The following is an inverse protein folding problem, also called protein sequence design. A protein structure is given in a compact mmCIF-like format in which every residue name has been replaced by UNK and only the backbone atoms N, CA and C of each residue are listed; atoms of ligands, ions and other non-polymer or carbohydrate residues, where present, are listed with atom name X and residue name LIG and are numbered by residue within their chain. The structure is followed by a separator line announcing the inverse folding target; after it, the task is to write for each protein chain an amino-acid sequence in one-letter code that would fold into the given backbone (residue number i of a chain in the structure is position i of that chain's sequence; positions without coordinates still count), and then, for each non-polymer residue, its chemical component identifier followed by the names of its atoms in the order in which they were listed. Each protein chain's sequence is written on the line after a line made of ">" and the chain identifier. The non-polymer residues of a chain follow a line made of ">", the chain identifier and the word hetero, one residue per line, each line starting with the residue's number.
data_IF_319022694864
#
_entry.id   IF_319022694864
#
_cell.length_a   1.000
_cell.length_b   1.000
_cell.length_c   1.000
_cell.angle_alpha   90.00
_cell.angle_beta   90.00
_cell.angle_gamma   90.00
#
_symmetry.space_group_name_H-M   'P 1'
#
loop_
_entity.id
_entity.type
_entity.pdbx_description
1 polymer ?
#
# COMPACT_ATOMS: atom_id res chain seq x y z
N UNK A 1 11.92 10.10 17.21
CA UNK A 1 10.66 10.56 17.88
C UNK A 1 10.59 9.53 18.92
N UNK A 2 9.68 10.06 19.92
CA UNK A 2 8.76 9.90 21.16
C UNK A 2 7.77 8.80 21.09
N UNK A 3 7.53 7.63 21.28
CA UNK A 3 5.96 6.68 20.94
C UNK A 3 4.91 7.50 21.04
N UNK A 4 5.09 8.17 22.39
CA UNK A 4 3.39 8.86 22.55
C UNK A 4 3.77 10.48 21.68
N UNK A 5 4.42 10.94 20.61
CA UNK A 5 4.53 12.00 19.70
C UNK A 5 4.61 11.22 18.48
N UNK A 6 4.38 10.13 18.03
CA UNK A 6 4.37 9.21 16.33
C UNK A 6 2.80 9.22 16.71
N UNK A 7 2.37 8.19 18.02
CA UNK A 7 0.79 8.53 18.12
C UNK A 7 -0.14 9.76 18.17
N UNK A 8 0.46 10.68 19.01
CA UNK A 8 -0.13 11.81 18.28
C UNK A 8 -0.26 12.65 17.12
N UNK A 9 1.22 12.52 16.33
CA UNK A 9 0.72 13.24 15.21
C UNK A 9 -0.20 12.06 14.24
N UNK A 10 0.25 10.88 14.36
CA UNK A 10 -0.91 10.36 13.56
C UNK A 10 -2.06 10.61 13.70
N UNK A 11 -2.82 10.67 15.24
CA UNK A 11 -4.15 10.97 15.68
C UNK A 11 -4.58 12.08 14.44
N UNK A 12 -3.33 13.26 15.37
CA UNK A 12 -3.64 14.72 14.24
C UNK A 12 -4.23 14.22 13.04
N UNK A 13 -3.00 13.99 12.63
CA UNK A 13 -3.36 13.63 10.90
C UNK A 13 -4.86 12.81 10.38
N UNK A 14 -5.24 12.08 11.14
CA UNK A 14 -6.30 11.49 11.10
C UNK A 14 -7.47 12.25 11.32
N UNK A 15 -7.60 13.43 12.10
CA UNK A 15 -8.67 14.50 12.41
C UNK A 15 -8.37 15.35 11.39
N UNK A 16 -7.51 15.83 10.64
CA UNK A 16 -7.16 16.51 9.76
C UNK A 16 -7.82 15.86 8.04
N UNK A 17 -7.38 14.53 8.63
CA UNK A 17 -8.56 13.86 7.04
C UNK A 17 -9.71 13.78 7.66
N UNK A 18 -10.57 14.30 9.20
CA UNK A 18 -11.59 14.55 8.99
C UNK A 18 -12.55 13.31 9.71
N UNK A 19 -11.43 11.99 10.04
CA UNK A 19 -12.18 11.12 10.76
C UNK A 19 -11.97 11.79 12.23
N UNK A 20 -13.27 11.07 12.87
CA UNK A 20 -13.49 10.84 14.63
C UNK A 20 -12.65 10.00 15.08
N UNK A 21 -11.86 10.42 16.01
CA UNK A 21 -10.64 9.36 16.28
C UNK A 21 -10.92 8.56 18.14
N UNK A 22 -10.68 7.98 18.41
CA UNK A 22 -11.38 6.84 19.76
C UNK A 22 -10.31 8.09 20.81
N UNK A 23 -10.50 7.71 21.87
CA UNK A 23 -9.32 7.87 22.69
C UNK A 23 -8.20 6.52 22.61
N UNK A 24 -7.62 6.59 23.55
CA UNK A 24 -6.08 5.88 23.01
C UNK A 24 -6.60 4.29 23.75
N UNK A 25 -6.47 3.13 22.67
CA UNK A 25 -6.66 2.18 23.39
C UNK A 25 -5.59 1.78 24.73
N UNK A 26 -6.54 1.41 25.78
CA UNK A 26 -5.68 1.30 27.56
C UNK A 26 -5.67 -0.09 27.93
N UNK A 27 -6.70 -0.91 27.29
CA UNK A 27 -6.85 -2.07 27.09
C UNK A 27 -5.53 -3.75 26.95
N UNK A 28 -5.11 -4.21 27.93
CA UNK A 28 -3.89 -5.04 27.43
C UNK A 28 -4.44 -6.53 27.26
N UNK A 29 -4.02 -7.19 26.50
CA UNK A 29 -3.17 -7.42 25.31
C UNK A 29 -3.78 -5.92 24.37
N UNK A 30 -3.25 -5.38 23.69
CA UNK A 30 -3.32 -4.46 22.96
C UNK A 30 -3.56 -4.38 21.23
N UNK A 31 -4.34 -4.79 20.76
CA UNK A 31 -4.20 -4.79 19.19
C UNK A 31 -4.15 -3.86 18.32
N UNK A 32 -4.57 -2.69 18.73
CA UNK A 32 -4.63 -1.11 17.81
C UNK A 32 -4.59 -0.31 18.67
N UNK A 33 -4.04 1.24 18.28
CA UNK A 33 -3.50 2.08 19.21
C UNK A 33 -4.91 2.99 18.88
N UNK A 34 -5.81 2.87 18.13
CA UNK A 34 -6.83 3.91 18.50
C UNK A 34 -7.59 3.41 17.16
N UNK A 35 -9.56 3.98 17.21
CA UNK A 35 -9.83 3.22 16.02
C UNK A 35 -10.27 4.82 15.25
N UNK A 36 -10.44 5.01 13.79
CA UNK A 36 -10.79 6.43 13.39
C UNK A 36 -12.00 6.02 12.82
N UNK A 37 -13.07 6.70 12.67
CA UNK A 37 -14.08 6.54 12.13
C UNK A 37 -14.54 8.17 10.92
N UNK A 38 -15.05 8.23 9.43
CA UNK A 38 -15.31 9.12 8.36
C UNK A 38 -16.28 8.06 7.68
N UNK A 39 -17.71 9.02 8.43
CA UNK A 39 -18.49 7.65 7.71
C UNK A 39 -18.79 6.65 7.63
N UNK A 40 -19.06 5.40 6.45
CA UNK A 40 -18.96 3.90 7.22
C UNK A 40 -17.77 3.62 7.11
N UNK A 41 -16.91 4.55 6.67
CA UNK A 41 -14.94 3.83 7.09
C UNK A 41 -14.66 3.96 8.48
N UNK A 42 -14.52 3.10 9.36
CA UNK A 42 -14.00 2.55 10.10
C UNK A 42 -12.49 1.94 10.15
N UNK A 43 -11.50 2.57 10.24
CA UNK A 43 -10.35 2.34 10.99
C UNK A 43 -9.68 1.25 12.16
N UNK A 44 -8.85 0.54 11.97
CA UNK A 44 -8.24 0.39 13.71
C UNK A 44 -6.82 0.43 13.28
N UNK A 45 -6.09 1.43 13.83
CA UNK A 45 -4.68 1.54 13.43
C UNK A 45 -4.13 1.29 14.61
N UNK A 46 -2.58 0.54 14.00
CA UNK A 46 -1.36 0.39 15.08
C UNK A 46 -0.56 1.12 14.72
N UNK A 47 0.20 1.46 15.58
CA UNK A 47 1.36 2.71 15.22
C UNK A 47 2.64 2.36 15.95
N UNK A 48 3.29 2.51 15.18
CA UNK A 48 4.70 1.11 15.76
C UNK A 48 6.03 2.02 14.85
N UNK A 49 7.17 2.77 16.08
CA UNK A 49 8.62 3.21 15.78
C UNK A 49 8.95 2.41 14.75
N UNK A 50 9.11 0.68 15.27
CA UNK A 50 9.59 -0.45 14.36
C UNK A 50 8.36 -1.30 13.60
N UNK A 51 7.97 -1.47 12.83
CA UNK A 51 6.72 -2.57 11.96
C UNK A 51 7.42 -3.76 12.42
N UNK A 52 8.90 -4.40 13.18
CA UNK A 52 8.99 -5.48 13.21
C UNK A 52 8.50 -6.32 14.59
N UNK A 53 7.65 -5.16 15.29
CA UNK A 53 7.03 -5.41 16.78
C UNK A 53 6.15 -5.84 16.57
N UNK A 54 5.28 -5.20 15.33
CA UNK A 54 3.84 -5.93 14.74
C UNK A 54 3.81 -7.54 14.40
N UNK A 55 3.54 -8.21 15.73
CA UNK A 55 3.44 -9.95 15.69
C UNK A 55 2.53 -10.74 14.97
N UNK A 56 2.62 -11.75 14.49
CA UNK A 56 1.56 -12.31 13.91
C UNK A 56 0.17 -12.78 14.61
N UNK A 57 0.24 -12.91 16.15
CA UNK A 57 -0.86 -13.02 17.11
C UNK A 57 -1.85 -11.54 16.63
N UNK A 58 -0.93 -10.46 16.84
CA UNK A 58 -1.87 -9.03 16.47
C UNK A 58 -2.67 -9.22 15.50
N UNK A 59 -1.72 -9.11 14.09
CA UNK A 59 -1.77 -9.16 12.92
C UNK A 59 -3.18 -10.14 13.05
N UNK A 60 -3.43 -11.42 13.25
CA UNK A 60 -4.16 -12.08 13.52
C UNK A 60 -5.42 -11.44 13.89
N UNK A 61 -5.29 -11.11 15.05
CA UNK A 61 -6.69 -10.27 15.90
C UNK A 61 -7.08 -9.44 15.52
N UNK A 62 -6.17 -8.70 14.56
CA UNK A 62 -6.80 -7.03 14.08
C UNK A 62 -7.24 -7.21 13.00
N UNK A 63 -6.90 -8.52 11.98
CA UNK A 63 -8.00 -8.90 10.57
C UNK A 63 -9.19 -9.85 11.01
N UNK A 64 -9.23 -10.20 12.67
CA UNK A 64 -10.89 -10.97 13.22
C UNK A 64 -11.51 -9.53 13.72
N UNK A 65 -11.10 -8.56 14.07
CA UNK A 65 -11.92 -7.51 14.41
C UNK A 65 -12.16 -6.79 13.37
N UNK A 66 -11.56 -6.70 12.61
CA UNK A 66 -11.82 -5.74 11.11
C UNK A 66 -13.17 -6.48 10.78
N UNK A 67 -12.70 -7.86 10.31
CA UNK A 67 -13.68 -8.22 10.14
C UNK A 67 -15.39 -8.33 10.97
N UNK A 68 -15.24 -8.89 11.81
CA UNK A 68 -16.14 -8.28 12.77
C UNK A 68 -17.24 -6.81 12.98
N UNK A 69 -16.42 -5.94 12.94
CA UNK A 69 -16.56 -4.44 13.15
C UNK A 69 -16.93 -3.81 11.78
N UNK A 70 -17.21 -5.05 10.49
CA UNK A 70 -16.62 -4.00 8.83
C UNK A 70 -15.60 -3.00 9.27
N UNK A 71 -14.13 -3.24 9.74
CA UNK A 71 -13.01 -2.46 9.86
C UNK A 71 -12.04 -2.80 9.03
N UNK A 72 -11.31 -1.72 7.96
CA UNK A 72 -9.95 -2.18 8.34
C UNK A 72 -8.67 -1.82 9.01
N UNK A 73 -7.96 -3.16 9.48
CA UNK A 73 -6.92 -3.17 9.80
C UNK A 73 -5.81 -2.00 8.95
N UNK A 74 -4.97 -1.44 10.17
CA UNK A 74 -4.17 -0.56 9.55
C UNK A 74 -3.04 -0.56 10.56
N UNK A 75 -1.26 -0.65 9.87
CA UNK A 75 -0.05 0.03 10.47
C UNK A 75 0.25 1.08 9.86
N UNK A 76 0.11 1.78 10.99
CA UNK A 76 1.62 3.16 10.31
C UNK A 76 2.85 3.17 11.46
N UNK A 77 3.40 3.31 10.78
CA UNK A 77 5.01 3.14 11.14
C UNK A 77 6.16 3.80 10.40
N UNK A 78 7.13 3.69 11.11
CA UNK A 78 8.24 4.66 10.38
C UNK A 78 9.41 3.63 10.04
N UNK A 79 9.27 2.46 10.24
CA UNK A 79 11.22 1.64 9.80
C UNK A 79 10.77 0.46 10.25
N UNK A 80 11.45 -0.43 9.82
CA UNK A 80 12.03 -1.72 10.00
C UNK A 80 13.13 -1.99 11.18
N UNK A 81 13.94 -2.97 11.29
CA UNK A 81 14.90 -3.25 11.45
C UNK A 81 16.19 -2.40 10.98
N UNK A 82 16.09 -2.48 9.21
CA UNK A 82 16.62 -1.90 8.64
C UNK A 82 16.99 -1.28 7.95
N UNK A 83 15.88 -0.54 7.28
CA UNK A 83 15.82 0.99 6.79
C UNK A 83 14.04 1.17 7.12
N UNK A 84 13.98 2.56 6.63
CA UNK A 84 12.92 3.47 6.85
C UNK A 84 11.96 3.21 5.93
N UNK A 85 10.51 2.98 5.93
CA UNK A 85 9.57 2.55 5.34
C UNK A 85 9.54 3.87 4.33
N UNK A 86 10.09 3.36 2.73
CA UNK A 86 9.36 4.10 1.64
C UNK A 86 8.39 4.88 1.71
N UNK A 87 7.82 6.36 1.56
CA UNK A 87 7.09 7.19 0.75
C UNK A 87 6.23 6.27 -0.40
N UNK A 88 5.30 6.48 -0.29
CA UNK A 88 4.15 5.99 -1.62
C UNK A 88 4.32 4.56 -1.49
N UNK A 89 4.66 3.42 -0.92
CA UNK A 89 5.42 2.38 -0.52
C UNK A 89 3.95 1.53 0.54
N UNK A 90 3.01 0.70 0.07
CA UNK A 90 2.09 0.10 0.89
C UNK A 90 2.97 -1.59 1.07
N UNK A 91 3.54 -1.88 2.61
CA UNK A 91 3.77 -3.05 2.64
C UNK A 91 2.74 -3.72 3.29
N UNK A 92 2.92 -5.17 3.24
CA UNK A 92 2.37 -6.22 4.50
C UNK A 92 2.92 -6.85 5.18
N UNK A 93 2.48 -6.85 6.57
CA UNK A 93 2.58 -7.77 6.95
C UNK A 93 1.29 -8.37 8.26
N UNK A 94 1.67 -9.84 8.29
CA UNK A 94 0.40 -10.85 8.54
C UNK A 94 -0.80 -10.39 8.34
N UNK A 95 -1.18 -10.08 6.98
CA UNK A 95 -2.00 -9.52 6.08
C UNK A 95 -2.77 -8.61 6.64
N UNK A 96 -1.49 -7.37 7.15
CA UNK A 96 -2.34 -6.31 7.36
C UNK A 96 -1.88 -5.43 7.20
N UNK A 97 -2.30 -4.33 6.27
CA UNK A 97 -1.33 -2.81 5.46
C UNK A 97 -0.55 -2.27 6.29
N UNK A 98 0.55 -2.04 5.90
CA UNK A 98 1.42 -0.90 6.34
C UNK A 98 2.20 0.12 6.02
N UNK A 99 1.78 1.20 6.21
CA UNK A 99 2.39 2.90 5.63
C UNK A 99 3.15 2.99 6.42
N UNK A 100 3.97 4.16 5.91
CA UNK A 100 4.70 5.45 6.47
C UNK A 100 3.62 6.35 6.57
N UNK A 101 4.00 7.45 7.46
CA UNK A 101 3.19 8.45 8.29
C UNK A 101 2.77 9.42 6.98
N UNK A 102 4.11 9.65 5.82
CA UNK A 102 3.96 10.42 4.97
C UNK A 102 2.78 9.59 4.00
N UNK A 103 3.04 8.29 3.30
CA UNK A 103 2.02 7.39 3.17
C UNK A 103 0.42 7.62 3.25
N UNK A 104 0.57 7.75 4.23
CA UNK A 104 -0.74 7.74 5.44
C UNK A 104 -1.43 9.38 5.31
N UNK A 105 -0.30 10.26 5.35
CA UNK A 105 -1.08 11.48 4.86
C UNK A 105 -1.35 11.56 3.49
N UNK A 106 -0.60 11.50 2.72
CA UNK A 106 -0.90 11.28 1.03
C UNK A 106 -2.44 10.16 0.86
N UNK A 107 -2.92 9.60 1.66
CA UNK A 107 -3.64 8.63 1.46
C UNK A 107 -5.13 9.18 2.27
N UNK A 108 -4.67 9.70 3.39
CA UNK A 108 -5.87 10.03 4.16
C UNK A 108 -6.35 11.53 3.98
N UNK A 109 -5.30 11.93 3.73
CA UNK A 109 -5.54 13.95 3.35
C UNK A 109 -5.55 14.37 2.38
N UNK A 110 -4.63 13.83 1.62
CA UNK A 110 -4.19 14.30 -0.01
C UNK A 110 -5.26 13.06 -1.23
N UNK A 111 -5.91 12.35 -0.44
CA UNK A 111 -6.97 11.09 -1.20
C UNK A 111 -5.77 10.88 -2.46
N UNK A 112 -4.32 10.26 -2.14
CA UNK A 112 -3.65 9.94 -3.07
C UNK A 112 -3.16 8.36 -2.71
N UNK A 113 -3.73 7.35 -3.11
CA UNK A 113 -3.40 6.11 -2.86
C UNK A 113 -2.08 5.67 -3.07
N UNK A 114 -1.47 5.05 -2.15
CA UNK A 114 -0.31 4.28 -2.71
C UNK A 114 0.14 3.05 -3.82
N UNK A 115 0.23 3.68 -5.26
CA UNK A 115 0.58 2.95 -6.25
C UNK A 115 1.66 1.42 -5.99
N UNK A 116 2.50 1.49 -5.15
CA UNK A 116 3.82 0.50 -5.24
C UNK A 116 3.48 -0.12 -3.53
N UNK A 117 3.74 -1.34 -3.99
CA UNK A 117 3.72 -2.69 -2.92
C UNK A 117 4.71 -3.34 -2.93
N UNK A 118 4.99 -3.62 -1.48
CA UNK A 118 6.04 -5.18 -1.41
C UNK A 118 5.54 -5.97 -1.14
N UNK A 119 6.50 -6.95 -1.96
CA UNK A 119 6.12 -8.49 -1.69
C UNK A 119 7.34 -8.99 -2.40
N UNK A 120 7.61 -10.55 -1.83
CA UNK A 120 8.46 -10.96 -1.76
C UNK A 120 9.60 -11.49 -3.24
N UNK A 121 10.40 -10.04 -3.40
CA UNK A 121 11.42 -10.20 -4.28
C UNK A 121 11.40 -8.64 -5.11
N UNK A 122 10.79 -7.86 -4.19
CA UNK A 122 11.04 -6.57 -4.47
C UNK A 122 9.57 -5.34 -4.41
N UNK A 123 9.74 -4.67 -5.37
CA UNK A 123 8.54 -3.58 -5.30
C UNK A 123 7.67 -3.61 -6.43
N UNK A 124 6.44 -3.71 -6.11
CA UNK A 124 5.75 -3.58 -7.49
C UNK A 124 4.72 -2.55 -7.59
N UNK A 125 3.57 -2.77 -8.88
CA UNK A 125 3.01 -1.96 -9.13
C UNK A 125 1.85 -2.42 -9.81
N UNK A 126 0.95 -2.17 -10.01
CA UNK A 126 -0.40 -2.86 -10.57
C UNK A 126 -0.61 -2.11 -11.77
N UNK A 127 -0.25 -2.95 -12.61
CA UNK A 127 -0.56 -2.70 -14.31
C UNK A 127 -2.04 -2.45 -14.48
N UNK A 128 -2.61 -1.29 -15.77
CA UNK A 128 -3.61 -1.28 -16.11
C UNK A 128 -3.23 -2.32 -17.72
N UNK A 129 -4.09 -3.51 -17.40
CA UNK A 129 -4.17 -4.52 -18.76
C UNK A 129 -4.25 -3.82 -20.08
N UNK A 130 -6.04 -3.15 -19.95
CA UNK A 130 -6.25 -2.89 -20.85
C UNK A 130 -5.61 -1.80 -21.87
N UNK A 131 -5.04 -0.46 -20.75
CA UNK A 131 -4.63 0.41 -21.53
C UNK A 131 -3.36 -0.20 -21.98
N UNK A 132 -2.48 -0.78 -21.46
CA UNK A 132 -1.45 -1.82 -21.64
C UNK A 132 -1.65 -2.51 -23.07
N UNK A 133 -2.93 -3.15 -23.17
CA UNK A 133 -3.44 -3.71 -24.97
C UNK A 133 -3.32 -2.72 -25.64
N UNK A 134 -3.93 -1.31 -25.36
CA UNK A 134 -4.29 -0.61 -26.09
C UNK A 134 -3.33 -0.08 -26.71
N UNK A 135 -2.51 0.30 -25.61
CA UNK A 135 -0.77 1.36 -26.14
C UNK A 135 -0.29 0.24 -27.18
N UNK A 136 -0.42 -0.58 -27.06
CA UNK A 136 0.46 -1.87 -27.91
C UNK A 136 -0.09 -1.69 -29.11
N UNK A 137 -1.21 -1.74 -29.33
CA UNK A 137 -2.50 -1.88 -30.36
C UNK A 137 -2.22 -0.74 -31.30
N UNK A 138 -2.34 0.34 -30.65
CA UNK A 138 -2.56 1.49 -31.12
C UNK A 138 -1.06 1.95 -32.37
N UNK A 139 -0.04 1.55 -31.86
CA UNK A 139 1.64 0.88 -32.21
C UNK A 139 1.64 0.11 -33.49
N UNK A 140 0.79 -0.48 -33.35
CA UNK A 140 0.52 -2.02 -34.48
C UNK A 140 1.57 -2.57 -33.74
N UNK A 141 2.16 -2.97 -32.23
CA UNK A 141 3.13 -4.30 -31.92
C UNK A 141 2.54 -5.02 -31.52
N UNK A 142 3.38 -6.29 -32.01
CA UNK A 142 3.01 -7.80 -30.97
C UNK A 142 3.55 -7.73 -30.00
N UNK A 143 2.65 -9.08 -29.13
CA UNK A 143 3.13 -9.46 -27.56
C UNK A 143 4.36 -9.51 -27.85
N UNK A 144 4.84 -10.15 -28.93
CA UNK A 144 6.17 -10.85 -29.19
C UNK A 144 7.47 -9.28 -29.08
N UNK A 145 6.90 -8.02 -29.91
CA UNK A 145 7.80 -7.14 -30.25
C UNK A 145 7.87 -6.21 -28.88
N UNK A 146 6.40 -5.94 -28.20
CA UNK A 146 6.62 -5.50 -26.88
C UNK A 146 7.53 -6.66 -25.73
N UNK A 147 7.76 -7.93 -25.74
CA UNK A 147 8.69 -8.74 -24.83
C UNK A 147 10.14 -8.61 -25.12
N UNK A 148 10.46 -8.53 -26.58
CA UNK A 148 11.96 -8.32 -26.86
C UNK A 148 12.13 -6.77 -26.32
N UNK A 149 11.26 -5.66 -26.43
CA UNK A 149 11.76 -4.03 -25.99
C UNK A 149 11.71 -4.17 -24.49
N UNK A 150 11.20 -5.01 -23.65
CA UNK A 150 11.02 -5.15 -22.34
C UNK A 150 12.29 -6.09 -21.63
N UNK A 151 12.70 -7.22 -22.76
CA UNK A 151 13.80 -7.97 -22.05
C UNK A 151 12.61 -9.12 -21.29
N UNK A 152 11.48 -9.12 -21.40
CA UNK A 152 10.53 -10.23 -20.82
C UNK A 152 10.08 -11.42 -21.62
N UNK A 153 9.39 -12.17 -20.92
CA UNK A 153 9.01 -13.54 -22.66
C UNK A 153 7.47 -12.66 -22.83
N UNK A 154 7.30 -13.25 -24.07
CA UNK A 154 5.63 -13.04 -24.52
C UNK A 154 4.75 -13.50 -23.94
N UNK A 155 5.26 -14.51 -22.89
CA UNK A 155 3.74 -14.44 -21.55
C UNK A 155 3.62 -13.77 -21.07
N UNK A 156 4.79 -13.15 -20.52
CA UNK A 156 4.75 -12.45 -19.47
C UNK A 156 4.25 -11.13 -20.08
N UNK A 157 3.99 -10.73 -20.98
CA UNK A 157 3.28 -9.72 -21.37
C UNK A 157 2.29 -9.75 -21.50
N UNK A 158 1.43 -11.09 -21.93
CA UNK A 158 0.24 -11.32 -22.03
C UNK A 158 -0.52 -11.47 -20.72
N UNK A 159 0.86 -11.95 -19.63
CA UNK A 159 0.28 -11.55 -18.27
C UNK A 159 -0.30 -10.14 -17.87
N UNK A 160 0.70 -9.15 -18.14
CA UNK A 160 0.44 -8.12 -17.32
C UNK A 160 -1.02 -7.27 -18.43
N UNK A 161 -1.25 -7.61 -19.58
CA UNK A 161 -2.30 -7.39 -20.15
C UNK A 161 -3.43 -7.81 -19.67
N UNK A 162 -3.43 -9.23 -19.12
CA UNK A 162 -4.49 -10.11 -17.86
C UNK A 162 -4.60 -9.55 -16.78
N UNK A 163 -3.70 -8.07 -16.41
CA UNK A 163 -3.75 -7.55 -15.38
C UNK A 163 -2.92 -8.13 -13.97
N UNK A 164 -1.79 -9.12 -14.35
CA UNK A 164 -0.64 -9.16 -13.30
C UNK A 164 0.15 -7.96 -12.90
N UNK A 165 0.57 -7.73 -11.82
CA UNK A 165 1.87 -6.94 -11.06
C UNK A 165 2.90 -6.98 -11.78
N UNK A 166 3.39 -5.82 -12.14
CA UNK A 166 5.02 -5.64 -12.48
C UNK A 166 5.82 -5.35 -11.56
N UNK A 167 6.71 -5.41 -11.50
CA UNK A 167 8.22 -4.94 -10.80
C UNK A 167 8.22 -2.83 -11.37
N UNK A 168 8.22 -2.41 -10.25
CA UNK A 168 8.80 -0.85 -10.52
C UNK A 168 9.40 -0.65 -11.51
N UNK A 169 10.68 -1.14 -12.17
CA UNK A 169 11.89 -1.36 -12.78
C UNK A 169 11.08 -1.58 -14.27
N UNK A 170 10.22 -2.76 -13.87
CA UNK A 170 9.53 -3.11 -15.33
C UNK A 170 8.39 -1.99 -15.85
N UNK A 171 7.79 -1.47 -15.02
CA UNK A 171 6.60 -0.54 -15.02
C UNK A 171 7.02 0.52 -15.53
N UNK A 172 8.45 1.25 -15.25
CA UNK A 172 8.98 2.84 -15.57
C UNK A 172 9.31 2.13 -17.17
N UNK A 173 9.83 1.15 -17.13
CA UNK A 173 10.51 1.11 -18.61
C UNK A 173 9.24 0.68 -19.70
N UNK A 174 7.94 0.25 -19.00
CA UNK A 174 6.74 0.46 -20.18
C UNK A 174 6.15 1.49 -20.52
N UNK A 175 6.17 2.86 -19.31
CA UNK A 175 5.70 3.86 -19.58
C UNK A 175 6.75 4.59 -20.22
N UNK A 176 7.95 4.53 -20.39
CA UNK A 176 9.12 5.35 -20.84
C UNK A 176 8.70 4.82 -22.09
N UNK A 177 8.88 3.24 -22.77
CA UNK A 177 8.36 2.81 -23.78
C UNK A 177 7.22 3.20 -24.66
N UNK A 178 6.02 3.35 -23.84
CA UNK A 178 4.63 3.71 -24.38
C UNK A 178 4.51 5.51 -24.50
N UNK A 179 4.99 6.05 -23.60
CA UNK A 179 4.64 7.56 -23.77
C UNK A 179 3.32 7.54 -22.69
N UNK A 180 3.59 6.81 -22.17
CA UNK A 180 2.04 6.68 -21.06
C UNK A 180 1.97 6.01 -19.96
N UNK A 181 0.95 6.66 -19.03
CA UNK A 181 0.78 6.07 -17.61
C UNK A 181 0.28 4.73 -17.66
N UNK A 182 0.77 3.99 -16.80
CA UNK A 182 0.06 2.43 -16.66
C UNK A 182 -0.47 1.85 -15.09
N UNK A 183 0.59 2.41 -14.71
CA UNK A 183 0.29 2.52 -13.13
C UNK A 183 -0.99 2.91 -12.45
N UNK A 184 -2.08 1.84 -12.13
CA UNK A 184 -3.49 2.12 -11.32
C UNK A 184 -3.27 1.54 -9.88
N UNK A 185 -4.44 2.44 -8.81
CA UNK A 185 -3.86 2.00 -8.00
C UNK A 185 -4.25 0.92 -7.64
#
# INVERSE_FOLDING_TARGET
>A
MSRSALVGNATAMLEDAGFLVSDRCAVRPKSFDVAARRGDALLLVKILGNIDAFDGTTGTEMRRLGRFLDATPMVIGLRTRDEELKPGVMYLRHGVPVLSPDTALDLFVEEVPPMIYAAPGGLYVNIDGEVLADEREDRDWSLGRLADELGVSRRTVSKYEDGMNASVEVAARMEDLLDAPLANP
#
